data_IF_432249090137
#
_entry.id   IF_432249090137
#
_cell.length_a   1.000
_cell.length_b   1.000
_cell.length_c   1.000
_cell.angle_alpha   90.00
_cell.angle_beta   90.00
_cell.angle_gamma   90.00
#
_symmetry.space_group_name_H-M   'P 1'
#
loop_
_entity.id
_entity.type
_entity.pdbx_description
1 polymer ?
#
# COMPACT_ATOMS: atom_id res chain seq x y z
N UNK A 1 -0.77 20.27 -18.43
CA UNK A 1 0.41 19.92 -17.42
C UNK A 1 -0.26 18.87 -17.01
N UNK A 2 0.52 17.41 -17.12
CA UNK A 2 0.06 16.28 -16.39
C UNK A 2 0.63 15.94 -15.02
N UNK A 3 -0.06 16.64 -13.91
CA UNK A 3 0.59 16.38 -12.72
C UNK A 3 0.08 14.76 -12.46
N UNK A 4 1.34 13.87 -12.29
CA UNK A 4 1.21 12.38 -11.84
C UNK A 4 1.59 12.86 -10.54
N UNK A 5 0.65 12.23 -9.75
CA UNK A 5 0.34 12.29 -8.16
C UNK A 5 1.06 10.81 -8.03
N UNK A 6 1.26 11.35 -6.84
CA UNK A 6 1.81 10.47 -6.05
C UNK A 6 2.00 10.19 -4.22
N UNK A 7 1.88 8.88 -3.46
CA UNK A 7 1.66 9.11 -2.11
C UNK A 7 2.12 7.74 -1.80
N UNK A 8 2.97 7.85 -1.05
CA UNK A 8 3.50 6.57 0.15
C UNK A 8 2.37 6.24 0.90
N UNK A 9 2.16 5.12 0.38
CA UNK A 9 1.31 4.48 1.43
C UNK A 9 2.01 3.16 2.66
N UNK A 10 2.28 3.30 3.96
CA UNK A 10 2.83 1.93 5.03
C UNK A 10 1.17 1.58 5.30
N UNK A 11 0.93 -0.07 5.22
CA UNK A 11 0.35 -0.83 5.54
C UNK A 11 1.00 -2.10 6.05
N UNK A 12 0.19 -2.40 7.25
CA UNK A 12 0.33 -3.79 8.39
C UNK A 12 -0.90 -4.25 7.55
N UNK A 13 -0.78 -5.39 7.28
CA UNK A 13 -1.82 -6.47 6.75
C UNK A 13 -1.25 -8.03 7.30
N UNK A 14 -2.33 -8.78 7.89
CA UNK A 14 -2.22 -10.35 8.12
C UNK A 14 -3.12 -11.08 7.26
N UNK A 15 -2.98 -12.70 6.92
CA UNK A 15 -3.93 -13.43 6.59
C UNK A 15 -3.60 -15.01 7.49
N UNK A 16 -4.37 -15.82 7.23
CA UNK A 16 -4.70 -16.76 8.66
C UNK A 16 -4.14 -17.68 8.48
N UNK A 17 -3.62 -18.38 9.43
CA UNK A 17 -3.23 -20.06 9.64
C UNK A 17 -4.35 -20.93 8.92
N UNK A 18 -4.10 -21.77 7.96
CA UNK A 18 -4.88 -23.19 8.12
C UNK A 18 -3.55 -24.36 8.45
N UNK A 19 -3.99 -25.05 9.22
CA UNK A 19 -3.03 -26.26 9.31
C UNK A 19 -3.53 -27.36 8.96
N UNK A 20 -3.35 -29.04 7.67
CA UNK A 20 -3.18 -30.18 7.60
C UNK A 20 -2.01 -30.79 7.45
N UNK A 21 -1.95 -31.86 7.10
CA UNK A 21 -0.16 -32.42 7.49
C UNK A 21 0.63 -32.73 5.92
N UNK A 22 1.51 -33.02 6.22
CA UNK A 22 2.83 -33.94 5.18
C UNK A 22 2.62 -34.31 4.27
N UNK A 23 3.39 -33.86 3.27
CA UNK A 23 4.32 -35.20 2.36
C UNK A 23 5.82 -34.68 2.21
N UNK A 24 6.53 -35.78 1.70
CA UNK A 24 7.43 -36.14 2.47
C UNK A 24 8.75 -35.15 1.55
N UNK A 25 10.16 -34.95 2.08
CA UNK A 25 11.30 -34.09 1.78
C UNK A 25 11.45 -34.48 0.22
N UNK A 26 12.37 -33.45 0.20
CA UNK A 26 13.41 -33.16 -1.03
C UNK A 26 13.90 -32.04 -0.37
N UNK A 27 15.33 -32.12 0.37
CA UNK A 27 16.49 -31.18 0.44
C UNK A 27 16.99 -30.52 -0.73
N UNK A 28 16.96 -29.43 -1.53
CA UNK A 28 18.06 -28.80 -2.42
C UNK A 28 18.00 -27.38 -2.16
N UNK A 29 18.92 -26.64 -1.59
CA UNK A 29 19.74 -25.66 -1.83
C UNK A 29 19.02 -24.63 -0.62
N UNK A 30 19.56 -25.04 0.50
CA UNK A 30 19.76 -23.44 1.52
C UNK A 30 21.00 -22.88 0.67
N UNK A 31 20.72 -21.58 -0.31
CA UNK A 31 21.21 -20.38 -0.44
C UNK A 31 21.62 -20.03 0.94
N UNK A 32 23.06 -20.03 1.65
CA UNK A 32 23.75 -18.92 2.06
C UNK A 32 23.74 -17.75 1.70
N UNK A 33 22.35 -16.68 2.17
CA UNK A 33 22.64 -15.52 2.32
C UNK A 33 23.51 -14.79 3.55
N UNK A 34 24.52 -14.82 2.97
CA UNK A 34 25.39 -13.96 3.90
C UNK A 34 24.60 -12.78 4.72
N UNK A 35 24.88 -12.89 6.25
CA UNK A 35 24.06 -11.70 6.62
C UNK A 35 24.95 -10.26 6.33
N UNK A 36 24.13 -9.79 5.57
CA UNK A 36 23.89 -8.38 4.81
C UNK A 36 23.13 -7.46 5.63
N UNK A 37 24.04 -6.77 6.52
CA UNK A 37 23.25 -6.18 7.94
C UNK A 37 22.22 -4.93 7.10
N UNK A 38 22.45 -4.68 6.18
CA UNK A 38 22.18 -3.34 5.03
C UNK A 38 21.45 -4.16 3.95
N UNK A 39 20.48 -3.61 3.75
CA UNK A 39 20.11 -4.05 2.24
C UNK A 39 19.62 -2.80 1.45
N UNK A 40 20.22 -2.16 -0.03
CA UNK A 40 19.40 -0.73 -0.81
C UNK A 40 18.70 -1.51 -1.83
N UNK A 41 17.68 -1.52 -1.91
CA UNK A 41 16.73 -1.48 -3.22
C UNK A 41 17.06 -0.49 -4.02
N UNK A 42 17.71 -0.43 -5.25
CA UNK A 42 17.95 0.91 -5.69
C UNK A 42 16.34 1.26 -6.98
N UNK A 43 16.66 2.78 -6.91
CA UNK A 43 15.42 3.17 -7.82
C UNK A 43 15.68 2.64 -9.37
N UNK A 44 14.29 2.00 -9.24
CA UNK A 44 14.33 1.33 -10.63
C UNK A 44 13.90 -0.09 -10.94
N UNK A 45 14.80 -0.99 -9.67
CA UNK A 45 14.65 -2.38 -9.23
C UNK A 45 13.29 -2.74 -9.18
N UNK A 46 12.38 -2.47 -8.45
CA UNK A 46 11.30 -3.16 -8.24
C UNK A 46 10.33 -2.67 -9.30
N UNK A 47 10.13 -3.69 -10.04
CA UNK A 47 8.85 -3.39 -11.25
C UNK A 47 7.35 -2.77 -10.64
N UNK A 48 6.92 -1.49 -11.29
CA UNK A 48 5.51 -1.00 -11.09
C UNK A 48 4.62 -2.22 -11.30
N UNK A 49 3.41 -1.75 -10.48
CA UNK A 49 2.27 -3.28 -10.70
C UNK A 49 1.25 -2.36 -11.14
N UNK A 50 0.07 -2.31 -11.99
CA UNK A 50 -1.11 -2.57 -11.59
C UNK A 50 -2.02 -2.86 -10.79
N UNK A 51 -2.46 -1.73 -10.04
CA UNK A 51 -3.58 -2.01 -8.81
C UNK A 51 -4.84 -3.03 -9.38
N UNK A 52 -5.19 -4.18 -8.72
CA UNK A 52 -6.37 -4.97 -8.65
C UNK A 52 -7.65 -4.91 -8.44
N UNK A 53 -8.15 -4.47 -10.31
CA UNK A 53 -9.81 -4.39 -9.93
C UNK A 53 -10.56 -4.27 -8.89
N UNK A 54 -10.12 -5.39 -8.28
CA UNK A 54 -11.26 -5.88 -6.66
C UNK A 54 -11.07 -4.70 -6.09
N UNK A 55 -10.11 -4.25 -6.02
CA UNK A 55 -9.76 -3.38 -4.89
C UNK A 55 -9.76 -1.90 -4.80
N UNK A 56 -9.62 -1.71 -6.04
CA UNK A 56 -9.64 -0.29 -6.77
C UNK A 56 -10.36 -0.23 -7.97
N UNK A 57 -11.11 1.27 -7.95
CA UNK A 57 -11.70 1.85 -8.92
C UNK A 57 -10.67 3.03 -10.07
N UNK A 58 -10.69 2.28 -11.02
CA UNK A 58 -10.03 4.00 -11.65
C UNK A 58 -8.50 3.14 -12.06
N UNK A 59 -7.63 3.40 -12.72
CA UNK A 59 -6.18 3.69 -13.18
C UNK A 59 -5.46 3.91 -12.10
N UNK A 60 -5.02 2.47 -11.11
CA UNK A 60 -3.80 2.56 -9.79
C UNK A 60 -2.72 2.22 -10.49
N UNK A 61 -1.93 3.00 -10.65
CA UNK A 61 -0.46 2.43 -10.24
C UNK A 61 0.33 2.17 -8.80
N UNK A 62 0.74 0.78 -8.59
CA UNK A 62 1.20 0.82 -6.97
C UNK A 62 3.21 0.10 -7.44
N UNK A 63 3.78 1.07 -6.58
CA UNK A 63 5.44 0.88 -6.64
C UNK A 63 5.57 -0.10 -5.74
N UNK A 64 6.19 -0.94 -5.05
CA UNK A 64 6.66 -1.77 -4.18
C UNK A 64 7.52 -0.94 -3.85
N UNK A 65 7.74 -0.76 -2.23
CA UNK A 65 9.20 -0.08 -1.28
C UNK A 65 10.04 -1.43 -0.78
N UNK A 66 8.81 -1.78 0.13
CA UNK A 66 9.45 -2.46 1.26
C UNK A 66 8.26 -3.48 1.89
N UNK A 67 8.54 -5.15 1.79
CA UNK A 67 7.82 -5.75 1.97
C UNK A 67 8.62 -6.53 3.44
N UNK A 68 7.48 -6.69 4.36
CA UNK A 68 7.89 -7.31 5.64
C UNK A 68 8.36 -8.66 5.78
N UNK A 69 9.67 -8.97 6.23
CA UNK A 69 10.28 -9.87 6.86
C UNK A 69 10.17 -10.34 8.31
N UNK A 70 9.42 -11.44 8.32
CA UNK A 70 9.01 -12.09 10.01
C UNK A 70 10.16 -11.72 10.85
N UNK A 71 10.29 -11.11 11.84
CA UNK A 71 9.53 -10.72 12.71
C UNK A 71 8.50 -9.31 12.71
N UNK A 72 9.53 -8.95 11.84
CA UNK A 72 8.67 -7.40 10.91
C UNK A 72 7.10 -7.34 10.47
N UNK A 73 6.46 -6.26 10.42
CA UNK A 73 5.05 -6.52 9.97
C UNK A 73 4.97 -5.48 8.65
N UNK A 74 5.57 -4.53 9.21
CA UNK A 74 5.27 -2.98 8.25
C UNK A 74 6.04 -3.30 6.55
N UNK A 75 4.63 -2.68 5.86
CA UNK A 75 4.89 -2.60 4.58
C UNK A 75 5.17 -1.67 4.14
N UNK A 76 5.39 -1.23 2.72
CA UNK A 76 5.70 0.10 2.55
C UNK A 76 5.42 0.51 0.36
N UNK A 77 4.56 1.27 0.40
CA UNK A 77 4.70 1.13 -1.15
C UNK A 77 4.04 2.57 -1.27
N UNK A 78 4.44 2.74 -2.74
CA UNK A 78 4.38 4.29 -3.73
C UNK A 78 2.74 3.73 -4.29
N UNK A 79 1.86 4.69 -4.05
CA UNK A 79 0.49 4.08 -4.69
C UNK A 79 0.15 5.96 -5.59
N UNK A 80 0.06 5.29 -7.00
CA UNK A 80 -0.07 6.61 -7.90
C UNK A 80 -1.76 6.56 -8.21
N UNK A 81 -2.41 6.95 -7.99
CA UNK A 81 -3.83 7.10 -8.68
C UNK A 81 -4.39 8.54 -9.82
N UNK A 82 -4.64 7.86 -10.68
CA UNK A 82 -5.14 8.86 -11.88
C UNK A 82 -6.52 9.41 -11.87
N UNK A 83 -6.61 10.56 -12.28
CA UNK A 83 -7.63 11.64 -11.54
C UNK A 83 -9.36 10.74 -11.85
N UNK A 84 -9.60 10.53 -10.58
CA UNK A 84 -11.24 9.89 -9.85
C UNK A 84 -10.95 8.67 -9.66
N UNK A 85 -9.73 7.60 -9.49
CA UNK A 85 -9.31 6.51 -9.36
C UNK A 85 -9.02 6.29 -7.78
N UNK A 86 -9.24 5.02 -7.03
CA UNK A 86 -10.04 5.37 -5.27
C UNK A 86 -9.93 3.53 -5.33
N UNK A 87 -9.65 3.54 -3.85
CA UNK A 87 -9.62 2.03 -3.29
C UNK A 87 -11.13 2.04 -2.63
N UNK A 88 -11.43 0.50 -2.67
CA UNK A 88 -12.50 0.26 -2.29
C UNK A 88 -12.49 0.17 -0.51
N UNK A 89 -13.76 0.10 0.05
CA UNK A 89 -13.75 0.17 1.46
C UNK A 89 -13.16 -1.31 2.11
N UNK A 90 -12.09 -0.55 2.50
CA UNK A 90 -11.34 -1.51 3.76
C UNK A 90 -10.73 -1.42 4.90
N UNK A 91 -10.70 -2.17 5.85
CA UNK A 91 -9.68 -2.23 7.24
C UNK A 91 -8.00 -2.82 7.24
N UNK A 92 -7.63 -1.73 7.79
CA UNK A 92 -6.20 -2.48 8.41
C UNK A 92 -5.99 -2.48 9.77
N UNK A 93 -5.80 -3.47 10.40
CA UNK A 93 -5.60 -4.72 11.49
C UNK A 93 -4.88 -3.78 12.51
N UNK A 94 -3.81 -3.16 11.59
CA UNK A 94 -2.57 -2.42 12.80
C UNK A 94 -2.59 -1.03 12.37
N UNK A 95 -3.93 -0.62 11.74
CA UNK A 95 -3.74 0.86 11.26
C UNK A 95 -3.14 1.21 10.08
N UNK A 96 -3.03 2.28 9.61
CA UNK A 96 -2.41 2.67 7.95
C UNK A 96 -2.04 4.15 8.60
N UNK A 97 -0.74 4.39 7.96
CA UNK A 97 0.24 5.50 7.79
C UNK A 97 -0.21 6.23 6.05
N UNK A 98 -0.66 6.86 5.47
CA UNK A 98 -0.35 7.69 4.48
C UNK A 98 0.47 8.83 4.36
N UNK A 99 1.33 9.03 3.74
CA UNK A 99 2.50 10.32 3.45
C UNK A 99 1.85 10.70 2.13
N UNK A 100 1.33 11.79 1.70
CA UNK A 100 1.20 12.69 0.55
C UNK A 100 2.19 12.61 0.01
N UNK A 101 3.00 12.83 -1.31
CA UNK A 101 4.21 13.05 -2.01
C UNK A 101 3.83 14.09 -3.24
N UNK A 102 2.68 13.55 -4.11
CA UNK A 102 2.02 14.75 -4.81
C UNK A 102 1.10 14.74 -5.49
N UNK A 103 0.41 16.13 -6.11
CA UNK A 103 -1.00 16.24 -6.62
C UNK A 103 -1.91 16.62 -5.26
N UNK A 104 -3.05 16.13 -5.58
CA UNK A 104 -3.91 16.11 -4.45
C UNK A 104 -5.16 14.87 -4.57
N UNK A 105 -5.47 15.06 -3.53
CA UNK A 105 -6.63 13.65 -2.81
C UNK A 105 -7.75 13.87 -2.30
N UNK A 106 -8.21 12.88 -1.81
CA UNK A 106 -9.14 12.60 -0.56
C UNK A 106 -8.86 11.73 0.36
N UNK A 107 -9.68 11.49 1.60
CA UNK A 107 -9.77 10.69 2.45
C UNK A 107 -10.84 10.63 3.13
N UNK A 108 -11.04 9.41 3.45
CA UNK A 108 -12.76 9.28 4.25
C UNK A 108 -13.10 8.34 4.97
N UNK A 109 -13.12 8.24 6.12
CA UNK A 109 -13.60 7.15 7.06
C UNK A 109 -15.17 6.67 6.91
N UNK A 110 -15.49 5.62 6.51
CA UNK A 110 -16.84 5.35 7.06
C UNK A 110 -17.58 6.30 8.19
N UNK A 111 -18.59 6.66 7.07
CA UNK A 111 -19.84 7.38 7.49
C UNK A 111 -19.27 9.01 8.23
N UNK A 112 -18.61 9.75 7.82
CA UNK A 112 -17.15 10.63 7.88
C UNK A 112 -17.25 11.53 7.12
N UNK A 113 -17.00 13.08 7.25
CA UNK A 113 -16.86 13.68 6.32
C UNK A 113 -15.42 13.65 5.38
N UNK A 114 -15.62 14.20 4.13
CA UNK A 114 -14.41 13.68 3.05
C UNK A 114 -13.48 14.62 3.44
N UNK A 115 -11.79 14.63 3.75
CA UNK A 115 -10.48 15.50 3.87
C UNK A 115 -10.05 15.51 2.12
N UNK A 116 -9.83 16.79 2.36
CA UNK A 116 -8.69 16.78 1.20
C UNK A 116 -6.97 16.86 1.14
N UNK A 117 -6.78 16.17 0.83
CA UNK A 117 -5.22 15.72 0.42
C UNK A 117 -4.20 16.74 0.32
N UNK A 118 -3.03 17.42 0.68
CA UNK A 118 -2.09 17.88 -0.33
C UNK A 118 -0.53 17.41 -0.12
N UNK A 119 0.25 17.24 -0.72
CA UNK A 119 1.53 17.05 -0.27
C UNK A 119 2.35 17.53 0.62
N UNK A 120 2.86 16.86 1.59
CA UNK A 120 3.28 16.99 2.89
C UNK A 120 1.88 16.55 4.00
N UNK A 121 1.43 16.28 3.86
CA UNK A 121 -0.17 15.77 4.52
C UNK A 121 0.76 13.97 5.02
N UNK A 122 0.35 14.53 6.56
CA UNK A 122 0.11 12.47 6.59
C UNK A 122 -1.19 12.20 7.61
N UNK A 123 -1.67 11.30 7.07
CA UNK A 123 -2.72 10.60 7.27
C UNK A 123 -2.91 9.43 7.99
N UNK A 124 -3.15 9.04 9.40
CA UNK A 124 -3.36 7.55 10.47
C UNK A 124 -4.73 7.84 10.43
N UNK A 125 -4.93 6.33 9.84
CA UNK A 125 -6.08 5.62 10.29
C UNK A 125 -5.75 4.59 11.22
N UNK A 126 -6.74 4.33 11.82
CA UNK A 126 -7.08 3.38 13.04
C UNK A 126 -7.17 2.35 12.93
N UNK A 127 -7.52 1.15 13.69
CA UNK A 127 -7.70 0.03 13.28
C UNK A 127 -9.33 -0.16 13.69
N UNK A 128 -10.04 0.67 13.69
CA UNK A 128 -11.68 0.67 14.22
C UNK A 128 -12.67 1.12 12.72
N UNK A 129 -12.05 1.73 12.04
CA UNK A 129 -12.78 2.28 10.86
C UNK A 129 -12.50 2.22 10.04
N UNK A 130 -13.53 1.57 8.58
CA UNK A 130 -13.63 1.29 7.38
C UNK A 130 -12.90 2.68 6.34
N UNK A 131 -12.04 2.54 5.76
CA UNK A 131 -11.34 3.33 4.85
C UNK A 131 -11.39 3.35 3.27
N UNK A 132 -11.75 4.27 3.03
CA UNK A 132 -11.41 4.54 1.33
C UNK A 132 -10.67 5.82 1.25
N UNK A 133 -9.64 5.99 0.49
CA UNK A 133 -8.63 6.86 -0.41
C UNK A 133 -8.92 7.19 -1.78
N UNK A 134 -9.13 7.92 -1.89
CA UNK A 134 -9.50 9.48 -3.38
C UNK A 134 -10.24 9.57 -4.09
N UNK A 135 -10.84 10.60 -3.81
CA UNK A 135 -11.63 11.24 -5.15
C UNK A 135 -10.83 12.26 -5.51
N UNK A 136 -10.73 12.55 -6.92
CA UNK A 136 -10.57 13.73 -7.31
C UNK A 136 -11.73 14.56 -7.76
N UNK A 137 -11.37 16.25 -7.76
CA UNK A 137 -12.50 17.16 -7.57
C UNK A 137 -12.66 16.94 -9.57
N UNK A 138 -14.16 16.65 -10.02
CA UNK A 138 -14.57 16.95 -11.29
C UNK A 138 -14.83 18.95 -11.26
N UNK A 139 -13.56 18.82 -12.18
CA UNK A 139 -13.82 19.53 -13.14
C UNK A 139 -15.83 20.03 -13.39
N UNK A 140 -15.87 21.16 -12.67
CA UNK A 140 -17.24 22.12 -13.25
C UNK A 140 -17.00 22.72 -14.56
#
# INVERSE_FOLDING_TARGET
>A
MISRRRVIAGAGSFAVVSASRSATMSETGVSKQGSQSMQIKRSGDQPSQKGPEAWFTGQVRNDPLHTAVAPAHANVASVTFEPGARTAWHIHPLGQTLIVTAGAGRAQTWGGPIEELRPGDVVWFSRARSTGTARAPRRR
#
